data_IF_661764629121
#
_entry.id   IF_661764629121
#
_cell.length_a   1.000
_cell.length_b   1.000
_cell.length_c   1.000
_cell.angle_alpha   90.00
_cell.angle_beta   90.00
_cell.angle_gamma   90.00
#
_symmetry.space_group_name_H-M   'P 1'
#
loop_
_entity.id
_entity.type
_entity.pdbx_description
1 polymer ?
#
# COMPACT_ATOMS: atom_id res chain seq x y z
N UNK A 1 4.18 10.35 2.83
CA UNK A 1 3.80 9.29 2.55
C UNK A 1 5.24 8.86 2.10
N UNK A 2 5.48 7.51 2.90
CA UNK A 2 6.26 6.58 2.98
C UNK A 2 6.50 5.63 2.48
N UNK A 3 7.41 5.31 1.62
CA UNK A 3 7.84 4.25 0.47
C UNK A 3 8.78 2.79 1.32
N UNK A 4 7.89 2.00 1.52
CA UNK A 4 9.30 0.93 2.06
C UNK A 4 9.19 -0.17 0.57
N UNK A 5 10.85 -0.39 0.47
CA UNK A 5 10.91 -1.36 -0.77
C UNK A 5 11.82 -2.25 0.03
N UNK A 6 11.82 -4.06 -0.21
CA UNK A 6 12.39 -4.50 0.16
C UNK A 6 12.90 -5.47 -1.02
N UNK A 7 14.25 -5.94 -1.35
CA UNK A 7 14.96 -5.98 -2.13
C UNK A 7 15.51 -7.37 -1.48
N UNK A 8 15.23 -8.30 -2.52
CA UNK A 8 15.92 -9.51 -2.25
C UNK A 8 16.53 -9.81 -3.27
N UNK A 9 18.35 -10.24 -3.33
CA UNK A 9 19.17 -10.86 -4.24
C UNK A 9 19.04 -12.34 -4.04
N UNK A 10 18.92 -13.19 -4.96
CA UNK A 10 19.68 -14.65 -5.02
C UNK A 10 20.95 -14.89 -4.98
N UNK A 11 21.80 -15.04 -3.62
CA UNK A 11 22.91 -15.82 -3.43
C UNK A 11 23.42 -17.20 -4.12
N UNK A 12 23.19 -17.07 -5.23
CA UNK A 12 24.54 -18.33 -5.71
C UNK A 12 25.63 -19.07 -5.20
N UNK A 13 25.58 -19.99 -4.20
CA UNK A 13 27.25 -20.03 -3.49
C UNK A 13 28.03 -20.02 -2.79
N UNK A 14 28.10 -19.88 -1.69
CA UNK A 14 28.81 -20.52 -0.84
C UNK A 14 29.46 -19.48 0.19
N UNK A 15 28.67 -18.84 0.91
CA UNK A 15 28.86 -18.37 2.51
C UNK A 15 27.73 -18.05 3.34
N UNK A 16 27.91 -19.14 4.25
CA UNK A 16 27.32 -18.63 5.30
C UNK A 16 27.73 -17.69 6.31
N UNK A 17 26.37 -17.18 6.69
CA UNK A 17 26.44 -15.84 7.89
C UNK A 17 26.56 -14.53 7.49
N UNK A 18 25.74 -13.93 6.11
CA UNK A 18 25.82 -12.74 6.39
C UNK A 18 24.50 -12.71 5.21
N UNK A 19 23.52 -12.79 5.99
CA UNK A 19 21.88 -11.32 5.00
C UNK A 19 22.46 -10.10 5.06
N UNK A 20 22.62 -9.44 4.12
CA UNK A 20 22.52 -8.39 3.68
C UNK A 20 21.45 -7.72 3.64
N UNK A 21 20.36 -7.52 4.23
CA UNK A 21 19.11 -7.20 4.43
C UNK A 21 19.21 -5.65 4.20
N UNK A 22 18.92 -4.55 2.85
CA UNK A 22 18.92 -3.82 2.82
C UNK A 22 17.48 -3.25 2.84
N UNK A 23 16.55 -2.49 3.78
CA UNK A 23 15.36 -1.97 3.79
C UNK A 23 15.69 -0.67 3.52
N UNK A 24 15.37 0.08 2.82
CA UNK A 24 15.61 1.22 2.42
C UNK A 24 14.00 2.20 2.76
N UNK A 25 14.17 2.56 3.41
CA UNK A 25 12.85 3.64 3.81
C UNK A 25 13.11 4.84 3.33
N UNK A 26 12.32 5.27 2.38
CA UNK A 26 12.60 6.56 2.31
C UNK A 26 11.44 7.75 2.57
N UNK A 27 12.16 8.48 3.71
CA UNK A 27 11.05 9.37 4.59
C UNK A 27 11.39 10.70 3.41
N UNK A 28 9.85 11.46 3.56
CA UNK A 28 9.53 12.56 2.45
C UNK A 28 10.74 13.67 1.97
N UNK A 29 11.69 14.34 2.87
CA UNK A 29 12.50 15.34 2.41
C UNK A 29 13.46 15.36 1.37
N UNK A 30 13.55 13.69 0.88
CA UNK A 30 14.81 13.64 -0.38
C UNK A 30 14.20 13.14 -1.51
N UNK A 31 13.04 13.27 -2.16
CA UNK A 31 12.06 12.71 -3.04
C UNK A 31 12.84 13.24 -4.67
N UNK A 32 13.13 15.04 -4.21
CA UNK A 32 13.37 15.56 -5.17
C UNK A 32 14.42 14.84 -6.06
N UNK A 33 15.39 14.07 -5.72
CA UNK A 33 16.46 13.38 -6.43
C UNK A 33 16.42 12.49 -7.39
N UNK A 34 15.31 11.46 -6.21
CA UNK A 34 15.06 9.91 -7.15
C UNK A 34 14.36 10.23 -8.47
N UNK A 35 13.22 11.48 -8.03
CA UNK A 35 12.01 11.54 -9.68
C UNK A 35 13.09 12.56 -10.11
N UNK A 36 14.25 12.99 -9.94
CA UNK A 36 14.98 13.76 -11.51
C UNK A 36 16.01 12.04 -11.99
N UNK A 37 16.23 11.23 -12.05
CA UNK A 37 16.67 10.23 -11.74
C UNK A 37 15.53 9.17 -12.76
N UNK A 38 13.92 8.88 -12.41
CA UNK A 38 13.17 8.49 -13.46
C UNK A 38 12.92 9.63 -14.40
N UNK A 39 13.07 11.28 -14.55
CA UNK A 39 12.22 11.90 -15.50
C UNK A 39 13.28 11.87 -16.52
N UNK A 40 14.87 11.68 -16.47
CA UNK A 40 15.79 11.57 -17.24
C UNK A 40 15.88 10.59 -18.32
N UNK A 41 14.78 9.41 -18.08
CA UNK A 41 14.77 8.24 -18.69
C UNK A 41 13.33 7.94 -19.81
N UNK A 42 12.46 9.19 -19.18
CA UNK A 42 11.00 9.39 -19.86
C UNK A 42 10.84 10.82 -20.49
N UNK A 43 11.57 11.13 -21.79
CA UNK A 43 10.80 12.20 -22.60
C UNK A 43 9.74 11.52 -23.06
N UNK A 44 8.31 12.78 -22.75
CA UNK A 44 7.49 12.48 -23.55
C UNK A 44 7.37 13.88 -24.13
N UNK A 45 8.37 14.01 -25.39
CA UNK A 45 8.38 15.19 -26.19
C UNK A 45 6.63 15.85 -26.29
N UNK A 46 6.59 16.60 -25.81
CA UNK A 46 5.41 17.98 -26.57
C UNK A 46 5.71 18.88 -26.86
N UNK A 47 5.14 18.77 -28.28
CA UNK A 47 5.64 19.70 -29.39
C UNK A 47 4.90 20.96 -28.67
N UNK A 48 5.19 21.96 -28.77
CA UNK A 48 4.21 22.79 -28.47
C UNK A 48 4.75 24.06 -29.65
N UNK A 49 3.86 24.37 -30.41
CA UNK A 49 4.39 25.38 -31.11
C UNK A 49 4.09 26.99 -31.05
N UNK A 50 4.63 28.02 -30.79
CA UNK A 50 4.42 29.69 -30.61
C UNK A 50 3.23 29.81 -31.18
N UNK A 51 2.80 30.30 -30.69
CA UNK A 51 1.50 31.30 -30.70
C UNK A 51 2.23 32.89 -31.22
N UNK A 52 1.33 32.72 -32.65
CA UNK A 52 1.58 33.96 -33.31
C UNK A 52 1.17 34.94 -33.18
N UNK A 53 1.62 36.35 -32.68
CA UNK A 53 1.09 37.77 -32.09
C UNK A 53 -0.04 38.02 -33.13
N UNK A 54 -1.71 38.55 -32.85
CA UNK A 54 -2.67 39.18 -33.75
C UNK A 54 -2.40 40.63 -33.52
N UNK A 55 -2.30 41.19 -35.10
CA UNK A 55 -2.14 42.95 -35.33
C UNK A 55 -3.12 43.67 -34.38
N UNK A 56 -3.00 44.41 -33.97
CA UNK A 56 -4.14 45.82 -33.17
C UNK A 56 -4.23 46.13 -34.43
N UNK A 57 -5.89 46.14 -35.13
CA UNK A 57 -6.48 46.88 -36.37
C UNK A 57 -7.95 47.35 -35.96
N UNK A 58 -7.56 48.89 -35.51
CA UNK A 58 -8.60 49.94 -35.86
C UNK A 58 -9.98 49.56 -35.73
N UNK A 59 -10.31 50.92 -34.54
CA UNK A 59 -11.75 51.40 -34.37
C UNK A 59 -12.39 51.91 -35.73
N UNK A 60 -14.08 51.50 -35.08
CA UNK A 60 -15.08 52.41 -36.06
C UNK A 60 -16.46 52.35 -35.28
N UNK A 61 -17.07 53.10 -35.49
CA UNK A 61 -17.86 53.99 -34.61
C UNK A 61 -18.87 53.34 -34.26
N UNK A 62 -19.83 53.70 -33.20
CA UNK A 62 -20.83 53.22 -32.62
C UNK A 62 -22.22 53.91 -33.73
N UNK A 63 -22.91 52.32 -33.90
CA UNK A 63 -24.61 52.75 -34.41
C UNK A 63 -25.27 51.55 -33.76
N UNK A 64 -26.09 51.49 -33.39
CA UNK A 64 -27.48 50.85 -32.83
C UNK A 64 -27.50 49.51 -31.49
N UNK A 65 -28.04 50.50 -30.38
CA UNK A 65 -29.25 49.60 -29.46
C UNK A 65 -30.32 48.39 -30.19
N UNK A 66 -29.60 47.55 -30.32
CA UNK A 66 -30.99 46.15 -30.07
C UNK A 66 -29.84 44.72 -29.78
N UNK A 67 -29.71 44.47 -28.88
CA UNK A 67 -29.00 42.99 -28.05
C UNK A 67 -30.28 42.23 -27.78
N UNK A 68 -30.66 41.45 -28.29
CA UNK A 68 -31.85 40.44 -28.19
C UNK A 68 -31.55 39.90 -27.47
N UNK A 69 -32.31 39.64 -26.66
CA UNK A 69 -32.76 39.29 -24.92
C UNK A 69 -32.42 37.70 -25.01
N UNK A 70 -31.95 36.63 -26.14
CA UNK A 70 -31.64 35.69 -26.26
C UNK A 70 -30.17 35.53 -25.90
N UNK A 71 -29.07 36.24 -26.18
CA UNK A 71 -27.92 35.62 -26.34
C UNK A 71 -27.26 35.73 -24.43
N UNK A 72 -27.94 36.32 -23.55
CA UNK A 72 -27.56 36.03 -22.19
C UNK A 72 -27.78 35.48 -21.82
N UNK A 73 -29.11 34.68 -21.84
CA UNK A 73 -29.28 33.19 -21.04
C UNK A 73 -28.39 32.06 -21.45
N UNK A 74 -28.09 32.36 -23.52
CA UNK A 74 -26.66 31.37 -23.42
C UNK A 74 -25.46 31.76 -22.71
N UNK A 75 -25.15 32.59 -22.13
CA UNK A 75 -23.63 32.82 -21.91
C UNK A 75 -23.98 32.26 -20.68
N UNK A 76 -24.93 33.05 -19.44
CA UNK A 76 -25.44 32.50 -18.20
C UNK A 76 -25.66 30.67 -18.26
N UNK A 77 -25.79 29.71 -18.92
CA UNK A 77 -26.19 28.56 -19.45
C UNK A 77 -24.46 28.43 -19.42
N UNK A 78 -24.00 28.80 -20.29
CA UNK A 78 -22.38 28.24 -20.55
C UNK A 78 -21.84 28.51 -19.12
N UNK A 79 -22.02 30.11 -18.15
CA UNK A 79 -21.08 30.20 -17.08
C UNK A 79 -21.52 28.77 -15.99
N UNK A 80 -22.70 28.59 -15.94
CA UNK A 80 -23.48 28.04 -14.84
C UNK A 80 -22.88 26.06 -15.08
N UNK A 81 -22.82 25.73 -16.67
CA UNK A 81 -22.00 24.66 -16.85
C UNK A 81 -20.67 24.26 -16.84
N UNK A 82 -20.00 25.49 -16.74
CA UNK A 82 -18.32 25.87 -16.44
C UNK A 82 -18.04 25.73 -14.48
N UNK A 83 -19.26 26.29 -14.20
CA UNK A 83 -18.80 26.05 -13.15
C UNK A 83 -19.20 24.85 -12.09
N UNK A 84 -20.43 24.38 -12.29
CA UNK A 84 -20.30 23.17 -12.32
C UNK A 84 -19.55 21.82 -12.37
N UNK A 85 -18.73 22.15 -13.73
CA UNK A 85 -17.57 21.32 -13.97
C UNK A 85 -16.50 21.23 -12.64
N UNK A 86 -16.26 22.49 -13.06
CA UNK A 86 -14.69 22.74 -11.98
C UNK A 86 -15.31 22.89 -10.59
N UNK A 87 -16.73 23.04 -9.88
CA UNK A 87 -17.45 22.52 -8.88
C UNK A 87 -17.20 20.61 -8.47
N UNK A 88 -17.65 20.28 -9.45
CA UNK A 88 -17.47 18.34 -9.59
C UNK A 88 -16.18 18.23 -10.12
N UNK A 89 -15.19 19.15 -10.30
CA UNK A 89 -13.77 18.77 -10.38
C UNK A 89 -13.31 19.15 -9.22
N UNK A 90 -13.77 19.77 -8.19
CA UNK A 90 -12.99 20.15 -6.54
C UNK A 90 -13.63 19.26 -5.98
N UNK A 91 -14.29 18.02 -5.95
CA UNK A 91 -15.03 16.98 -5.25
C UNK A 91 -14.48 15.71 -5.65
N UNK A 92 -13.52 15.87 -6.23
CA UNK A 92 -12.14 14.49 -6.17
C UNK A 92 -11.83 14.26 -4.81
N UNK A 93 -12.64 13.40 -4.28
CA UNK A 93 -11.77 12.87 -2.93
C UNK A 93 -10.87 11.77 -3.01
N UNK A 94 -9.68 12.81 -2.59
CA UNK A 94 -8.40 11.92 -2.56
C UNK A 94 -8.45 10.29 -2.17
N UNK A 95 -9.40 9.13 -2.51
CA UNK A 95 -9.04 7.95 -2.20
C UNK A 95 -7.20 7.30 -1.56
N UNK A 96 -7.20 7.86 -0.21
CA UNK A 96 -6.22 7.17 0.48
C UNK A 96 -6.19 5.93 -0.10
N UNK A 97 -5.40 5.50 -0.63
CA UNK A 97 -4.87 3.51 -0.72
C UNK A 97 -3.61 3.08 -0.82
N UNK A 98 -3.16 2.02 0.74
CA UNK A 98 -1.88 1.69 -0.01
C UNK A 98 -1.98 1.12 -1.53
N UNK A 99 -0.55 1.22 -2.09
CA UNK A 99 -0.73 0.54 -3.12
C UNK A 99 0.88 -0.54 -3.30
N UNK A 100 1.14 -1.58 -3.61
CA UNK A 100 1.46 -2.91 -3.65
C UNK A 100 2.61 -3.06 -4.81
N UNK A 101 3.33 -3.32 -5.10
CA UNK A 101 4.16 -3.90 -6.53
C UNK A 101 4.58 -5.03 -6.23
N UNK A 102 5.00 -6.43 -7.11
CA UNK A 102 6.10 -7.06 -6.80
C UNK A 102 6.74 -7.10 -8.32
N UNK A 103 8.01 -6.98 -8.42
CA UNK A 103 8.73 -6.51 -9.66
C UNK A 103 10.08 -7.56 -9.37
N UNK A 104 9.34 -7.91 -10.80
CA UNK A 104 9.94 -9.28 -11.24
C UNK A 104 11.54 -9.12 -12.02
N UNK A 105 12.15 -8.98 -11.99
CA UNK A 105 13.92 -8.41 -12.16
C UNK A 105 14.65 -9.83 -13.09
N UNK A 106 15.80 -8.92 -14.05
CA UNK A 106 16.59 -10.00 -14.16
C UNK A 106 17.56 -11.02 -13.53
N UNK A 107 17.71 -12.26 -13.69
CA UNK A 107 18.50 -12.71 -12.90
C UNK A 107 17.92 -13.01 -11.98
N UNK A 108 16.65 -13.52 -11.09
CA UNK A 108 15.96 -14.15 -10.46
C UNK A 108 15.39 -12.59 -9.08
N UNK A 109 15.95 -11.40 -9.72
CA UNK A 109 15.35 -10.73 -8.37
C UNK A 109 14.19 -10.54 -8.54
N UNK A 110 13.52 -10.22 -6.89
CA UNK A 110 12.34 -10.06 -6.90
C UNK A 110 12.20 -8.96 -5.73
N UNK A 111 11.53 -7.66 -6.13
CA UNK A 111 11.31 -6.61 -5.08
C UNK A 111 10.14 -6.36 -5.18
N UNK A 112 9.64 -6.38 -3.93
CA UNK A 112 8.67 -5.91 -3.07
C UNK A 112 8.68 -4.32 -2.60
N UNK A 113 7.65 -3.57 -3.11
CA UNK A 113 7.66 -2.22 -2.70
C UNK A 113 5.63 -1.49 -2.32
N UNK A 114 5.77 -1.02 -1.16
CA UNK A 114 4.78 -0.36 -1.43
C UNK A 114 4.60 1.07 -0.60
N UNK A 115 3.72 1.42 -0.98
CA UNK A 115 3.14 2.93 -0.33
C UNK A 115 2.76 2.83 0.90
N UNK A 116 2.61 3.70 2.11
CA UNK A 116 2.43 3.80 3.80
C UNK A 116 0.96 4.72 3.30
N UNK A 117 0.13 5.31 2.55
CA UNK A 117 -0.83 6.37 2.50
C UNK A 117 -1.62 6.53 3.80
N UNK A 118 -1.25 6.94 4.80
CA UNK A 118 -2.08 7.36 6.05
C UNK A 118 -2.34 8.68 6.22
N UNK A 119 -3.08 8.88 7.03
CA UNK A 119 -3.27 10.05 7.23
C UNK A 119 -2.51 11.23 8.72
N UNK A 120 -1.82 10.10 8.94
CA UNK A 120 -0.84 10.66 10.29
C UNK A 120 0.30 9.68 10.08
N UNK A 121 1.54 10.62 10.96
CA UNK A 121 2.72 9.81 11.40
C UNK A 121 2.63 8.29 12.40
N UNK A 122 3.00 7.06 11.36
CA UNK A 122 2.75 5.90 12.37
C UNK A 122 4.00 5.80 13.10
N UNK A 123 4.97 6.80 13.22
CA UNK A 123 6.45 6.73 14.36
C UNK A 123 6.68 5.62 14.19
N UNK A 124 6.91 5.22 12.98
CA UNK A 124 7.61 3.62 12.30
C UNK A 124 9.03 3.33 12.66
N UNK A 125 9.14 2.48 13.58
CA UNK A 125 10.62 1.82 13.97
C UNK A 125 10.35 0.41 13.22
N UNK A 126 11.99 0.15 12.91
CA UNK A 126 12.44 -0.94 12.09
C UNK A 126 12.94 -1.53 13.57
N UNK A 127 12.43 -2.77 13.57
CA UNK A 127 13.31 -4.08 14.37
C UNK A 127 13.40 -5.33 13.57
N UNK A 128 14.48 -5.94 14.43
CA UNK A 128 15.36 -7.15 13.74
C UNK A 128 15.04 -7.86 15.08
N UNK A 129 14.34 -9.74 14.31
CA UNK A 129 13.65 -10.61 15.34
C UNK A 129 14.65 -11.72 14.71
N UNK A 130 14.95 -12.13 16.04
CA UNK A 130 16.21 -13.54 15.74
C UNK A 130 15.09 -14.73 15.32
N UNK A 131 15.59 -15.61 15.27
CA UNK A 131 14.80 -16.92 15.46
C UNK A 131 14.37 -17.50 17.13
N UNK A 132 13.67 -18.32 17.42
CA UNK A 132 13.42 -18.72 18.73
C UNK A 132 12.54 -18.24 19.43
N UNK A 133 12.20 -16.88 19.26
CA UNK A 133 11.30 -16.36 20.12
C UNK A 133 9.64 -16.86 19.97
N UNK A 134 9.60 -16.55 21.38
CA UNK A 134 7.90 -17.42 21.78
C UNK A 134 6.98 -16.23 21.66
N UNK A 135 6.12 -16.28 20.83
CA UNK A 135 4.92 -15.19 21.03
C UNK A 135 3.42 -16.00 21.24
N UNK A 136 2.80 -15.26 21.39
CA UNK A 136 1.26 -15.56 21.05
C UNK A 136 0.35 -14.31 20.70
N UNK A 137 -0.83 -15.08 19.73
CA UNK A 137 -1.71 -14.21 19.23
C UNK A 137 -2.17 -12.85 19.58
N UNK A 138 -2.76 -13.31 20.97
CA UNK A 138 -3.00 -12.31 21.97
C UNK A 138 -2.44 -12.14 23.46
N UNK A 139 -3.00 -11.12 24.38
CA UNK A 139 -2.19 -10.61 25.12
C UNK A 139 -3.39 -12.13 26.23
N UNK A 140 -4.44 -12.01 26.54
CA UNK A 140 -5.55 -12.98 26.58
C UNK A 140 -6.05 -13.45 26.48
N UNK A 141 -7.09 -14.85 26.70
CA UNK A 141 -8.28 -15.37 26.37
C UNK A 141 -7.31 -16.82 25.66
N UNK A 142 -8.15 -17.58 25.06
CA UNK A 142 -8.04 -18.37 23.71
C UNK A 142 -7.20 -18.03 22.85
N UNK A 143 -6.02 -18.09 22.70
CA UNK A 143 -4.78 -17.93 21.25
C UNK A 143 -4.17 -18.67 20.84
N UNK A 144 -3.87 -18.62 19.65
CA UNK A 144 -2.75 -19.48 19.37
C UNK A 144 -1.28 -19.30 20.40
N UNK A 145 0.34 -19.71 20.21
CA UNK A 145 1.16 -20.10 20.74
C UNK A 145 1.71 -20.61 19.78
N UNK A 146 3.40 -19.74 19.26
CA UNK A 146 3.93 -20.22 18.30
C UNK A 146 5.86 -19.90 19.06
N UNK A 147 6.63 -20.14 18.45
CA UNK A 147 7.63 -20.21 18.23
C UNK A 147 8.16 -19.48 16.87
N UNK A 148 8.98 -18.82 16.62
CA UNK A 148 9.67 -18.21 15.98
C UNK A 148 10.50 -19.12 15.08
N UNK A 149 10.20 -19.62 14.04
CA UNK A 149 11.15 -20.56 13.14
C UNK A 149 12.10 -19.92 12.22
N UNK A 150 11.58 -18.69 11.44
CA UNK A 150 12.51 -17.62 11.23
C UNK A 150 13.26 -16.41 11.48
N UNK A 151 14.31 -16.24 11.51
CA UNK A 151 14.58 -14.06 11.93
C UNK A 151 13.84 -13.47 11.17
N UNK A 152 13.46 -12.26 11.28
CA UNK A 152 13.17 -11.33 10.17
C UNK A 152 13.16 -10.06 10.54
N UNK A 153 13.70 -9.23 9.64
CA UNK A 153 13.11 -7.70 9.69
C UNK A 153 12.08 -6.66 9.45
N UNK A 154 11.88 -6.35 10.25
CA UNK A 154 10.31 -5.80 10.42
C UNK A 154 10.27 -4.03 10.41
N UNK A 155 9.06 -3.48 9.85
CA UNK A 155 8.64 -1.84 10.42
C UNK A 155 7.56 -1.71 11.31
N UNK A 156 7.52 -1.31 12.37
CA UNK A 156 6.29 -1.48 13.67
C UNK A 156 5.38 0.19 12.83
N UNK A 157 4.33 -0.53 13.29
CA UNK A 157 3.01 0.95 12.92
C UNK A 157 2.77 1.12 14.52
N UNK A 158 2.73 2.16 14.35
CA UNK A 158 2.38 2.73 16.44
C UNK A 158 3.36 2.37 17.07
N UNK A 159 4.08 1.82 16.48
CA UNK A 159 5.33 0.83 17.66
C UNK A 159 4.50 0.05 18.81
N UNK A 160 3.56 -0.73 17.87
CA UNK A 160 2.52 -1.13 18.83
C UNK A 160 2.51 -3.00 17.58
N UNK A 161 2.41 -3.00 16.49
CA UNK A 161 2.53 -4.33 15.43
C UNK A 161 2.96 -4.02 14.56
N UNK A 162 3.55 -5.08 13.91
CA UNK A 162 4.13 -5.40 12.42
C UNK A 162 3.70 -5.31 11.33
N UNK A 163 3.80 -3.95 10.81
CA UNK A 163 3.20 -3.59 9.68
C UNK A 163 3.77 -4.52 8.20
N UNK A 164 5.19 -4.50 8.15
CA UNK A 164 5.82 -4.77 7.43
C UNK A 164 6.92 -5.68 7.38
N UNK A 165 7.05 -6.18 6.57
CA UNK A 165 8.69 -7.50 7.34
C UNK A 165 9.19 -8.50 5.83
N UNK A 166 9.89 -8.80 6.14
CA UNK A 166 10.90 -9.78 5.12
C UNK A 166 11.56 -10.77 6.51
N UNK A 167 11.47 -11.91 6.20
CA UNK A 167 11.78 -13.00 6.51
C UNK A 167 13.35 -13.43 5.92
N UNK A 168 14.04 -13.95 6.63
CA UNK A 168 15.59 -14.71 5.91
C UNK A 168 15.35 -15.66 5.14
N UNK A 169 14.15 -16.17 4.57
CA UNK A 169 14.12 -17.00 3.89
C UNK A 169 12.90 -15.97 2.15
N UNK A 170 13.06 -14.74 2.45
CA UNK A 170 12.67 -13.84 1.77
C UNK A 170 11.11 -14.24 1.14
N UNK A 171 10.77 -14.32 2.10
CA UNK A 171 9.41 -13.77 2.15
C UNK A 171 9.03 -12.47 2.75
N UNK A 172 8.35 -11.58 2.03
CA UNK A 172 8.02 -10.43 2.14
C UNK A 172 6.40 -10.55 2.47
N UNK A 173 5.97 -10.13 4.09
CA UNK A 173 4.38 -9.41 4.17
C UNK A 173 4.33 -8.51 4.45
N UNK A 174 2.84 -8.20 4.45
CA UNK A 174 2.64 -6.68 4.37
C UNK A 174 1.04 -6.39 5.00
N UNK A 175 0.65 -5.69 5.65
CA UNK A 175 -0.71 -5.40 6.14
C UNK A 175 -0.83 -3.85 5.53
N UNK A 176 -2.42 -3.78 5.00
CA UNK A 176 -2.69 -3.05 3.68
C UNK A 176 -4.01 -2.32 3.96
N UNK A 177 -4.42 -1.40 4.45
CA UNK A 177 -6.10 -0.50 4.39
C UNK A 177 -6.75 -1.37 3.08
N UNK A 178 -7.68 -1.98 3.71
CA UNK A 178 -8.50 -2.14 3.07
C UNK A 178 -10.40 -1.88 4.16
N UNK A 179 -10.99 -1.27 3.47
CA UNK A 179 -12.22 -0.67 4.10
C UNK A 179 -13.66 -1.70 4.57
N UNK A 180 -13.04 -2.80 3.07
CA UNK A 180 -14.61 -3.61 3.06
C UNK A 180 -14.25 -4.75 3.86
N UNK A 181 -12.51 -4.99 4.99
CA UNK A 181 -12.45 -5.61 5.70
C UNK A 181 -13.44 -6.10 6.95
N UNK A 182 -13.90 -7.12 7.30
CA UNK A 182 -14.56 -7.89 8.10
C UNK A 182 -14.44 -9.48 8.33
N UNK A 183 -13.82 -9.18 9.61
CA UNK A 183 -13.36 -10.47 10.57
C UNK A 183 -14.63 -10.95 11.18
N UNK A 184 -15.20 -10.84 11.36
CA UNK A 184 -16.40 -10.93 12.40
C UNK A 184 -17.46 -12.47 12.42
N UNK A 185 -17.53 -13.34 12.70
CA UNK A 185 -18.01 -14.27 12.41
C UNK A 185 -18.98 -15.12 13.75
N UNK A 186 -20.01 -14.65 13.33
CA UNK A 186 -21.22 -15.48 14.73
C UNK A 186 -20.61 -16.98 15.50
N UNK A 187 -20.47 -16.42 17.04
CA UNK A 187 -20.01 -18.00 17.13
C UNK A 187 -19.37 -18.20 17.18
N UNK A 188 -17.67 -17.96 16.65
CA UNK A 188 -16.06 -17.88 16.38
C UNK A 188 -15.50 -18.03 17.65
N UNK A 189 -15.37 -19.21 17.98
CA UNK A 189 -14.75 -20.14 19.15
C UNK A 189 -13.33 -20.28 18.73
N UNK A 190 -12.96 -20.07 17.50
CA UNK A 190 -11.41 -20.41 16.85
C UNK A 190 -10.31 -19.71 18.42
N UNK A 191 -8.73 -19.93 18.05
CA UNK A 191 -8.43 -19.07 18.83
C UNK A 191 -8.12 -17.66 18.33
N UNK A 192 -7.64 -16.40 18.77
CA UNK A 192 -7.36 -15.70 18.86
C UNK A 192 -5.89 -15.08 18.03
N UNK A 193 -6.46 -14.11 17.15
CA UNK A 193 -4.85 -13.77 16.77
C UNK A 193 -4.95 -12.41 16.05
N UNK A 194 -4.53 -11.48 16.60
CA UNK A 194 -4.18 -9.99 17.30
C UNK A 194 -4.00 -9.53 15.23
N UNK A 195 -4.56 -8.66 14.97
CA UNK A 195 -4.53 -7.71 13.44
C UNK A 195 -3.21 -7.17 13.25
N UNK A 196 -2.30 -6.95 14.72
CA UNK A 196 -1.26 -5.95 14.83
C UNK A 196 -0.09 -7.13 14.90
N UNK A 197 -0.51 -8.72 15.02
CA UNK A 197 0.80 -9.82 15.66
C UNK A 197 0.64 -10.60 13.95
N UNK A 198 -0.42 -10.40 13.11
CA UNK A 198 -0.60 -11.22 12.33
C UNK A 198 0.72 -11.42 11.50
N UNK A 199 0.79 -10.15 10.73
CA UNK A 199 2.13 -10.29 9.87
C UNK A 199 3.32 -10.94 10.41
N UNK A 200 3.70 -11.06 11.80
CA UNK A 200 4.54 -11.40 12.19
C UNK A 200 4.85 -13.04 12.44
N UNK A 201 3.53 -13.49 12.45
CA UNK A 201 3.22 -14.99 12.69
C UNK A 201 3.30 -15.51 11.16
N UNK A 202 3.06 -15.02 10.00
CA UNK A 202 3.48 -14.98 8.53
C UNK A 202 4.71 -15.58 8.37
N UNK A 203 5.61 -14.24 8.95
CA UNK A 203 6.93 -14.02 8.70
C UNK A 203 7.91 -15.20 9.74
N UNK A 204 7.30 -15.43 10.81
CA UNK A 204 7.71 -15.95 11.83
C UNK A 204 8.00 -18.13 11.63
N UNK A 205 7.35 -17.82 10.67
CA UNK A 205 6.49 -19.75 10.52
C UNK A 205 6.50 -19.95 8.99
N UNK A 206 6.81 -19.02 7.84
CA UNK A 206 6.41 -19.85 6.52
C UNK A 206 8.11 -19.38 5.55
N UNK A 207 7.96 -19.89 4.72
CA UNK A 207 9.32 -19.72 4.22
C UNK A 207 8.72 -19.38 2.54
N UNK A 208 7.61 -19.77 2.12
CA UNK A 208 7.10 -19.61 0.53
C UNK A 208 5.57 -18.64 0.90
N UNK A 209 4.93 -18.35 -0.27
CA UNK A 209 3.61 -18.20 -0.41
C UNK A 209 3.05 -19.69 -0.04
N UNK A 210 3.25 -20.60 -0.76
CA UNK A 210 2.63 -21.71 -0.98
C UNK A 210 2.49 -22.44 0.65
N UNK A 211 3.56 -22.51 1.11
CA UNK A 211 3.05 -22.55 2.51
C UNK A 211 2.22 -22.03 2.97
N UNK A 212 2.35 -20.65 3.04
CA UNK A 212 1.60 -19.52 4.45
C UNK A 212 0.07 -19.83 3.69
N UNK A 213 -0.13 -19.84 2.36
CA UNK A 213 -1.58 -20.62 1.34
C UNK A 213 -2.26 -21.94 2.31
N UNK A 214 -1.77 -22.70 1.88
CA UNK A 214 -1.59 -23.84 2.61
C UNK A 214 -2.46 -24.10 4.32
N UNK A 215 -1.65 -23.42 4.82
CA UNK A 215 -1.54 -23.15 6.29
C UNK A 215 -2.84 -22.17 6.97
N UNK A 216 -2.59 -21.28 6.36
CA UNK A 216 -3.85 -19.86 6.41
C UNK A 216 -5.08 -20.12 5.76
N UNK A 217 -5.15 -21.49 5.03
CA UNK A 217 -7.15 -21.19 4.50
C UNK A 217 -7.82 -22.40 5.54
N UNK A 218 -6.67 -23.05 6.10
CA UNK A 218 -7.14 -24.05 7.28
C UNK A 218 -8.35 -23.16 8.13
N UNK A 219 -7.87 -21.67 8.07
CA UNK A 219 -8.75 -21.03 9.21
C UNK A 219 -8.56 -21.34 10.63
N UNK A 220 -7.60 -21.75 11.14
CA UNK A 220 -7.15 -22.47 12.85
C UNK A 220 -7.49 -21.61 13.57
N UNK A 221 -7.76 -20.37 13.35
CA UNK A 221 -7.43 -18.99 14.70
C UNK A 221 -8.80 -17.76 13.33
N UNK A 222 -9.11 -17.29 14.27
CA UNK A 222 -9.91 -15.87 14.09
C UNK A 222 -9.22 -14.08 14.27
N UNK A 223 -9.38 -13.43 13.44
CA UNK A 223 -8.70 -12.77 13.59
C UNK A 223 -9.43 -11.57 14.64
N UNK A 224 -8.46 -11.14 15.56
CA UNK A 224 -8.75 -9.88 16.56
C UNK A 224 -8.65 -8.47 15.99
N UNK A 225 -9.02 -7.70 15.61
CA UNK A 225 -8.79 -6.47 14.99
C UNK A 225 -9.45 -5.33 16.07
N UNK A 226 -9.06 -4.95 17.04
CA UNK A 226 -9.62 -3.90 17.96
C UNK A 226 -9.08 -2.38 17.07
N UNK A 227 -9.66 -1.52 17.45
CA UNK A 227 -9.84 -0.35 16.85
C UNK A 227 -8.66 0.40 16.81
N UNK A 228 -7.71 0.83 15.90
CA UNK A 228 -6.43 1.73 15.74
C UNK A 228 -5.98 2.94 17.19
N UNK A 229 -4.85 3.46 17.76
CA UNK A 229 -4.86 3.86 18.53
C UNK A 229 -5.87 5.26 18.20
N UNK A 230 -5.71 6.24 16.82
CA UNK A 230 -6.78 7.06 16.84
C UNK A 230 -7.87 7.25 16.32
N UNK A 231 -8.31 5.67 17.09
CA UNK A 231 -9.69 5.33 16.73
C UNK A 231 -10.55 4.96 15.40
N UNK A 232 -9.54 4.90 14.46
CA UNK A 232 -9.79 4.54 12.98
C UNK A 232 -10.09 2.61 13.19
N UNK A 233 -10.90 2.21 12.22
CA UNK A 233 -11.08 0.80 12.63
C UNK A 233 -10.09 -0.24 11.44
N UNK A 234 -9.39 -1.17 12.39
CA UNK A 234 -8.01 -1.83 11.78
C UNK A 234 -8.84 -2.76 10.87
N UNK A 235 -9.18 -2.11 9.49
CA UNK A 235 -9.91 -3.31 8.80
C UNK A 235 -8.61 -2.59 7.47
N UNK A 236 -8.12 -4.05 7.53
CA UNK A 236 -6.64 -4.63 6.65
C UNK A 236 -6.82 -5.52 6.38
N UNK A 237 -6.02 -6.33 5.20
CA UNK A 237 -5.37 -7.59 4.52
C UNK A 237 -4.17 -7.86 4.59
N UNK A 238 -3.75 -8.99 4.59
CA UNK A 238 -2.56 -9.20 4.45
C UNK A 238 -2.09 -9.66 3.08
N UNK A 239 -0.83 -8.73 2.52
CA UNK A 239 -0.64 -9.65 1.06
C UNK A 239 1.35 -9.63 1.50
N UNK A 240 1.40 -10.83 0.46
CA UNK A 240 2.55 -12.17 0.83
C UNK A 240 3.46 -12.11 -0.68
N UNK A 241 4.67 -12.42 -0.51
CA UNK A 241 5.37 -12.69 -1.75
C UNK A 241 6.22 -13.20 -1.24
N UNK A 242 7.33 -14.07 -2.37
CA UNK A 242 8.05 -14.73 -1.77
C UNK A 242 9.55 -14.61 -3.23
N UNK A 243 10.88 -15.28 -2.67
CA UNK A 243 12.05 -14.59 -3.30
C UNK A 243 11.57 -15.48 -4.99
N UNK A 244 10.56 -16.61 -5.10
CA UNK A 244 10.10 -17.08 -6.40
C UNK A 244 9.73 -16.01 -7.13
N UNK A 245 8.90 -15.18 -6.57
CA UNK A 245 8.01 -14.12 -7.36
C UNK A 245 6.80 -14.61 -7.06
N UNK A 246 5.94 -15.79 -6.35
CA UNK A 246 4.83 -15.96 -6.27
C UNK A 246 4.22 -14.52 -5.08
N UNK A 247 3.06 -14.92 -5.32
CA UNK A 247 2.50 -13.44 -4.49
C UNK A 247 0.90 -14.14 -3.60
N UNK A 248 0.53 -13.75 -2.36
CA UNK A 248 -0.99 -14.05 -2.00
C UNK A 248 -1.46 -12.99 -1.31
N UNK A 249 -2.92 -12.37 -1.31
CA UNK A 249 -3.41 -11.29 -0.82
C UNK A 249 -4.52 -12.46 -0.19
N UNK A 250 -4.43 -12.19 1.43
CA UNK A 250 -5.68 -12.92 2.25
C UNK A 250 -6.67 -11.83 2.68
N UNK A 251 -7.96 -11.74 2.40
CA UNK A 251 -8.80 -10.76 2.88
C UNK A 251 -9.92 -11.51 3.57
N UNK A 252 -10.85 -11.01 4.36
CA UNK A 252 -11.73 -11.56 5.01
C UNK A 252 -12.92 -10.32 4.69
N UNK A 253 -13.63 -10.88 4.09
CA UNK A 253 -15.07 -9.94 3.34
C UNK A 253 -16.43 -11.12 4.43
N UNK A 254 -16.96 -10.07 5.03
CA UNK A 254 -18.32 -10.67 5.79
C UNK A 254 -17.96 -12.05 6.58
N UNK A 255 -16.49 -11.61 6.79
CA UNK A 255 -16.25 -13.00 8.32
C UNK A 255 -15.69 -14.18 7.14
N UNK A 256 -15.57 -14.08 5.94
CA UNK A 256 -15.31 -15.04 5.26
C UNK A 256 -13.77 -15.50 4.56
N UNK A 257 -12.67 -15.48 4.87
CA UNK A 257 -11.67 -15.86 4.25
C UNK A 257 -11.49 -15.88 2.32
N UNK A 258 -10.81 -14.75 1.52
CA UNK A 258 -10.81 -14.46 0.33
C UNK A 258 -9.40 -14.82 -0.10
N UNK A 259 -8.58 -16.05 -0.64
CA UNK A 259 -7.08 -16.11 -1.14
C UNK A 259 -7.54 -15.16 -2.58
N UNK A 260 -6.13 -14.76 -2.96
CA UNK A 260 -5.81 -14.29 -4.41
C UNK A 260 -4.74 -14.68 -4.77
N UNK A 261 -4.46 -15.66 -5.36
CA UNK A 261 -2.70 -16.02 -5.99
C UNK A 261 -2.61 -15.36 -6.83
N UNK A 262 -1.38 -15.27 -7.17
CA UNK A 262 -0.48 -14.43 -8.55
C UNK A 262 0.85 -15.00 -8.29
N UNK A 263 1.29 -14.57 -9.70
CA UNK A 263 2.94 -14.60 -10.11
C UNK A 263 2.90 -13.35 -11.10
#
# INVERSE_FOLDING_TARGET
MSIAASIYFPVKDQIANAIEIRIVIIQNKRVNNVLKFFSKNFIVRHNMNPLKAIPIGKCTPLNSWMYPFAESKKIEMKILFIATLLIAGMLTTYTQACTRVVYLGKNGMVVTGRTMDWKEDLKSNIYVFPRGIERAGADKGNTIHWKSKYGSVITAGYDIGTSDGMNEKGLVANLLYLTESDYYRPNDTRPAMGISIWTQYVLDNFATVDEAVKELSKETFRIDAPDMPNGAKSTLHLAISDASGNSAIFEYIKGKLIIHEGK
#
